data_IF_227437744010
#
_entry.id   IF_227437744010
#
_cell.length_a   1.000
_cell.length_b   1.000
_cell.length_c   1.000
_cell.angle_alpha   90.00
_cell.angle_beta   90.00
_cell.angle_gamma   90.00
#
_symmetry.space_group_name_H-M   'P 1'
#
loop_
_entity.id
_entity.type
_entity.pdbx_description
1 polymer ?
#
# COMPACT_ATOMS: atom_id res chain seq x y z
N UNK A 1 -7.30 5.94 6.21
CA UNK A 1 -6.52 4.77 5.69
C UNK A 1 -5.86 3.99 6.52
N UNK A 2 -4.75 4.22 7.41
CA UNK A 2 -3.27 3.77 8.18
C UNK A 2 -4.43 2.87 9.25
N UNK A 3 -5.84 3.88 10.02
CA UNK A 3 -6.54 3.65 11.23
C UNK A 3 -7.36 2.25 10.90
N UNK A 4 -7.79 2.43 9.68
CA UNK A 4 -8.77 1.47 9.14
C UNK A 4 -8.16 0.24 8.67
N UNK A 5 -6.65 -0.04 8.23
CA UNK A 5 -5.94 -0.98 8.15
C UNK A 5 -5.13 -1.31 8.99
N UNK A 6 -5.25 -0.98 10.37
CA UNK A 6 -4.51 -1.55 11.87
C UNK A 6 -5.73 -2.13 12.38
N UNK A 7 -7.20 -1.88 12.31
CA UNK A 7 -8.46 -2.25 12.70
C UNK A 7 -8.81 -3.88 12.04
N UNK A 8 -8.71 -3.92 10.65
CA UNK A 8 -8.81 -4.58 10.24
C UNK A 8 -7.94 -6.06 10.40
N UNK A 9 -6.51 -5.76 10.15
CA UNK A 9 -5.82 -6.62 10.04
C UNK A 9 -5.03 -6.70 11.44
N UNK A 10 -6.19 -6.59 12.81
CA UNK A 10 -5.77 -6.66 14.20
C UNK A 10 -5.40 -8.18 14.61
N UNK A 11 -4.08 -8.39 15.01
CA UNK A 11 -3.54 -10.03 15.33
C UNK A 11 -3.39 -10.79 14.43
N UNK A 12 -3.15 -10.38 12.92
CA UNK A 12 -3.13 -11.08 12.14
C UNK A 12 -1.79 -10.94 11.75
N UNK A 13 -0.80 -11.55 10.63
CA UNK A 13 0.13 -11.73 9.77
C UNK A 13 -0.73 -11.14 8.28
N UNK A 14 -0.04 -10.57 7.40
CA UNK A 14 -0.24 -9.93 6.20
C UNK A 14 0.77 -9.62 5.39
N UNK A 15 0.30 -9.66 4.27
CA UNK A 15 1.25 -9.55 3.24
C UNK A 15 0.99 -8.14 2.53
N UNK A 16 2.02 -7.89 1.50
CA UNK A 16 2.10 -6.51 0.73
C UNK A 16 0.70 -6.48 0.08
N UNK A 17 0.48 -7.46 -0.86
CA UNK A 17 -1.07 -7.61 -1.31
C UNK A 17 -1.86 -7.35 -0.75
N UNK A 18 -2.32 -7.66 0.32
CA UNK A 18 -3.14 -7.23 1.29
C UNK A 18 -3.56 -5.98 1.74
N UNK A 19 -2.11 -5.19 1.82
CA UNK A 19 -2.08 -3.61 1.69
C UNK A 19 -2.43 -2.89 1.12
N UNK A 20 -1.99 -3.17 -0.15
CA UNK A 20 -2.38 -2.98 -2.11
C UNK A 20 -3.78 -2.18 -1.96
N UNK A 21 -4.09 -3.65 -1.53
CA UNK A 21 -5.98 -4.05 -2.24
C UNK A 21 -6.73 -2.89 -0.90
N UNK A 22 -6.32 -3.00 0.62
CA UNK A 22 -6.85 -1.93 1.14
C UNK A 22 -6.60 -0.59 0.63
N UNK A 23 -5.71 -0.14 0.09
CA UNK A 23 -5.52 1.01 0.01
C UNK A 23 -6.29 1.76 -1.01
N UNK A 24 -6.36 0.80 -2.44
CA UNK A 24 -7.01 0.89 -3.48
C UNK A 24 -8.83 0.97 -2.79
N UNK A 25 -9.05 0.08 -2.31
CA UNK A 25 -10.38 0.11 -1.51
C UNK A 25 -10.95 1.04 -0.64
N UNK A 26 -10.05 1.51 0.11
CA UNK A 26 -10.37 2.92 0.77
C UNK A 26 -10.29 3.98 0.48
N UNK A 27 -9.34 4.26 -0.72
CA UNK A 27 -9.32 5.26 -1.37
C UNK A 27 -10.21 5.57 -2.86
N UNK A 28 -10.19 5.06 -3.66
CA UNK A 28 -11.01 4.52 -4.92
C UNK A 28 -9.93 4.87 -5.90
N UNK A 29 -8.49 5.29 -5.39
CA UNK A 29 -7.84 5.55 -6.56
C UNK A 29 -6.67 4.29 -7.18
N UNK A 30 -6.25 4.07 -7.92
CA UNK A 30 -5.37 3.09 -8.57
C UNK A 30 -4.29 3.98 -8.17
N UNK A 31 -3.27 3.30 -6.90
CA UNK A 31 -2.15 3.27 -6.94
C UNK A 31 -0.85 3.03 -7.58
N UNK A 32 -1.21 1.66 -8.51
CA UNK A 32 -0.09 0.51 -8.65
C UNK A 32 1.10 1.48 -9.29
N UNK A 33 0.97 2.69 -9.82
CA UNK A 33 2.46 3.23 -10.01
C UNK A 33 3.41 3.33 -8.98
N UNK A 34 2.55 3.95 -8.15
CA UNK A 34 3.09 4.52 -6.67
C UNK A 34 3.94 3.07 -6.50
N UNK A 35 2.87 2.20 -6.00
CA UNK A 35 3.53 0.68 -5.43
C UNK A 35 4.55 0.40 -6.14
N UNK A 36 4.36 -0.23 -7.57
CA UNK A 36 5.20 -0.41 -8.13
C UNK A 36 6.79 0.40 -8.42
N UNK A 37 7.15 1.63 -8.22
CA UNK A 37 8.21 2.25 -8.18
C UNK A 37 8.69 2.03 -6.39
N UNK A 38 7.70 1.78 -5.71
CA UNK A 38 8.85 1.71 -3.75
C UNK A 38 8.80 0.45 -3.67
N UNK A 39 8.11 -0.28 -4.29
CA UNK A 39 8.02 -1.96 -3.91
C UNK A 39 8.72 -3.13 -4.76
N UNK A 40 8.94 -2.93 -5.73
CA UNK A 40 9.07 -3.82 -6.89
C UNK A 40 10.23 -3.43 -7.77
N UNK A 41 10.70 -1.97 -7.92
CA UNK A 41 11.42 -1.57 -8.64
C UNK A 41 13.15 -1.53 -7.46
N UNK A 42 13.79 -1.68 -9.09
CA UNK A 42 15.35 -1.69 -7.97
C UNK A 42 15.77 -0.34 -7.58
N UNK A 43 15.42 0.76 -8.79
CA UNK A 43 16.05 1.61 -8.60
C UNK A 43 15.03 2.64 -7.18
N UNK A 44 16.24 3.56 -6.31
CA UNK A 44 15.04 4.11 -5.12
C UNK A 44 14.52 5.61 -6.67
N UNK A 45 13.18 5.53 -6.46
CA UNK A 45 12.48 6.71 -7.12
C UNK A 45 12.46 7.74 -5.82
N UNK A 46 12.58 8.87 -7.31
CA UNK A 46 12.15 10.25 -6.39
C UNK A 46 12.12 10.28 -5.42
N UNK A 47 12.16 11.76 -4.38
CA UNK A 47 11.43 12.03 -3.43
C UNK A 47 9.86 12.64 -3.82
N UNK A 48 8.60 11.87 -2.96
CA UNK A 48 7.63 12.54 -3.16
C UNK A 48 7.60 14.30 -2.89
N UNK A 49 6.90 14.73 -3.53
CA UNK A 49 7.07 16.46 -3.69
C UNK A 49 6.27 16.74 -2.15
#
# INVERSE_FOLDING_TARGET
>A
MLQTWTAAQRHRNVTTAMFVEHVESVTGQDHSDLFEQWLDAVELPPLPA
#
